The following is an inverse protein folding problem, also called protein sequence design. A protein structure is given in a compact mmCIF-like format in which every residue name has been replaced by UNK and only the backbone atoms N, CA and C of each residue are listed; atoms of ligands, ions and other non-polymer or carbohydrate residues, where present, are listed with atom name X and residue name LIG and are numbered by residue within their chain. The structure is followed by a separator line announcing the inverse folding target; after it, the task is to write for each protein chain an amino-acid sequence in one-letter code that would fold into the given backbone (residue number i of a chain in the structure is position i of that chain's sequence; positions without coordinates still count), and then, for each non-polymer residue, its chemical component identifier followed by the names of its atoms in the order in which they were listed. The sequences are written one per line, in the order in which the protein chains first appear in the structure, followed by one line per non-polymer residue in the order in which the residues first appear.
data_IF_354392807489
#
_entry.id   IF_354392807489
#
_cell.length_a   1.000
_cell.length_b   1.000
_cell.length_c   1.000
_cell.angle_alpha   90.00
_cell.angle_beta   90.00
_cell.angle_gamma   90.00
#
_symmetry.space_group_name_H-M   'P 1'
#
loop_
_entity.id
_entity.type
_entity.pdbx_description
1 polymer ?
#
# COMPACT_ATOMS: atom_id res chain seq x y z
N UNK A 1 10.74 -28.74 -3.95
CA UNK A 1 9.18 -29.18 -3.97
C UNK A 1 8.30 -28.08 -3.88
N UNK A 2 7.02 -28.46 -4.04
CA UNK A 2 6.21 -27.67 -4.41
C UNK A 2 4.96 -28.40 -3.84
N UNK A 3 4.02 -27.50 -2.84
CA UNK A 3 3.00 -28.39 -1.70
C UNK A 3 1.85 -28.74 -2.91
N UNK A 4 1.52 -30.19 -2.99
CA UNK A 4 0.57 -30.82 -3.58
C UNK A 4 -0.77 -30.72 -2.94
N UNK A 5 -0.91 -30.60 -1.39
CA UNK A 5 -1.71 -30.68 -1.25
C UNK A 5 -1.77 -30.56 0.77
N UNK A 6 -2.37 -29.78 1.37
CA UNK A 6 -2.60 -29.71 2.61
C UNK A 6 -3.85 -30.42 3.45
N UNK A 7 -3.45 -31.46 4.27
CA UNK A 7 -4.16 -32.53 4.37
C UNK A 7 -5.28 -32.62 5.87
N UNK A 8 -6.52 -32.50 5.60
CA UNK A 8 -7.57 -32.59 6.87
C UNK A 8 -8.06 -31.24 6.86
N UNK A 9 -8.07 -30.16 6.12
CA UNK A 9 -8.28 -28.84 6.37
C UNK A 9 -10.13 -28.48 6.26
N UNK A 10 -10.44 -29.58 5.85
CA UNK A 10 -12.14 -29.56 6.02
C UNK A 10 -12.37 -30.01 6.82
N UNK A 11 -11.72 -30.19 7.71
CA UNK A 11 -12.47 -31.04 9.05
C UNK A 11 -11.49 -30.37 10.37
N UNK A 12 -11.50 -28.31 10.17
CA UNK A 12 -10.73 -27.97 10.73
C UNK A 12 -9.47 -28.10 11.50
N UNK A 13 -8.55 -29.02 11.13
CA UNK A 13 -7.25 -29.13 11.70
C UNK A 13 -6.51 -29.38 10.51
N UNK A 14 -5.05 -29.19 10.34
CA UNK A 14 -3.75 -29.44 9.29
C UNK A 14 -3.75 -30.86 10.29
N UNK A 15 -3.29 -31.84 9.22
CA UNK A 15 -2.68 -33.05 9.93
C UNK A 15 -1.19 -33.76 9.18
N UNK A 16 -1.29 -32.97 8.29
CA UNK A 16 -0.03 -33.43 7.30
C UNK A 16 -0.10 -32.21 6.08
N UNK A 17 1.53 -32.50 5.69
CA UNK A 17 1.54 -31.85 3.99
C UNK A 17 2.06 -32.67 3.12
N UNK A 18 1.69 -32.82 1.80
CA UNK A 18 1.73 -33.41 0.66
C UNK A 18 2.81 -32.62 -0.17
N UNK A 19 4.05 -32.80 -0.10
CA UNK A 19 5.11 -31.98 -1.05
C UNK A 19 5.63 -32.89 -2.18
N UNK A 20 5.65 -32.54 -3.78
CA UNK A 20 6.07 -33.44 -4.58
C UNK A 20 7.08 -32.45 -4.67
N UNK A 21 8.85 -33.48 -5.33
CA UNK A 21 9.84 -33.13 -5.57
C UNK A 21 9.97 -32.54 -7.50
N UNK A 22 10.26 -31.50 -7.60
CA UNK A 22 9.95 -31.03 -8.61
C UNK A 22 10.72 -31.37 -10.16
N UNK A 23 12.47 -32.68 -9.13
CA UNK A 23 13.34 -32.82 -10.05
C UNK A 23 13.32 -34.49 -10.26
N UNK A 24 12.41 -35.15 -9.15
CA UNK A 24 12.27 -36.20 -9.54
C UNK A 24 10.98 -36.77 -9.31
N UNK A 25 9.72 -35.95 -8.96
CA UNK A 25 8.58 -36.12 -9.04
C UNK A 25 7.96 -36.81 -7.94
N UNK A 26 8.86 -37.39 -7.05
CA UNK A 26 8.51 -38.24 -5.84
C UNK A 26 7.44 -37.38 -5.06
N UNK A 27 6.47 -38.02 -3.94
CA UNK A 27 5.31 -37.39 -3.60
C UNK A 27 5.95 -38.12 -2.06
N UNK A 28 5.94 -36.62 -0.96
CA UNK A 28 6.60 -36.81 -0.11
C UNK A 28 5.35 -36.72 1.03
N UNK A 29 4.71 -37.63 2.20
CA UNK A 29 3.63 -36.73 3.23
C UNK A 29 4.51 -36.54 4.26
N UNK A 30 4.28 -35.33 4.70
CA UNK A 30 4.91 -34.72 6.17
C UNK A 30 4.52 -34.42 7.32
N UNK A 31 4.08 -34.75 8.19
CA UNK A 31 3.45 -35.00 9.38
C UNK A 31 3.65 -33.59 10.07
N UNK A 32 2.60 -32.43 10.49
CA UNK A 32 2.37 -31.37 10.51
C UNK A 32 1.28 -30.90 10.96
N UNK A 33 1.33 -29.67 11.97
CA UNK A 33 0.24 -29.33 12.84
C UNK A 33 -0.29 -27.99 11.85
N UNK A 34 0.52 -27.35 11.42
CA UNK A 34 0.32 -26.18 10.13
C UNK A 34 0.82 -25.86 9.62
N UNK A 35 0.41 -25.10 8.46
CA UNK A 35 1.52 -24.41 7.36
C UNK A 35 1.04 -23.24 6.98
N UNK A 36 2.18 -22.47 7.21
CA UNK A 36 2.76 -20.95 6.83
C UNK A 36 3.25 -20.82 4.80
N UNK A 37 2.43 -20.08 4.22
CA UNK A 37 2.78 -19.99 2.95
C UNK A 37 3.53 -18.33 3.30
N UNK A 38 4.51 -18.62 3.02
CA UNK A 38 5.60 -17.48 2.51
C UNK A 38 6.36 -17.42 1.67
N UNK A 39 5.83 -16.91 0.67
CA UNK A 39 6.04 -17.09 -0.96
C UNK A 39 6.39 -15.67 -1.53
N UNK A 40 6.24 -14.67 -0.52
CA UNK A 40 6.41 -13.37 -0.79
C UNK A 40 4.82 -12.86 -1.38
N UNK A 41 5.25 -11.29 -1.23
CA UNK A 41 4.22 -10.51 -1.21
C UNK A 41 3.39 -9.87 -2.91
N UNK A 42 2.44 -9.91 -2.97
CA UNK A 42 1.85 -8.73 -4.16
C UNK A 42 0.96 -7.91 -3.66
N UNK A 43 1.15 -6.29 -3.85
CA UNK A 43 0.53 -5.10 -3.22
C UNK A 43 -0.80 -5.53 -4.26
N UNK A 44 -2.04 -4.77 -3.07
CA UNK A 44 -3.86 -5.14 -4.02
C UNK A 44 -3.42 -3.60 -4.16
N UNK A 45 -3.07 -3.32 -5.50
CA UNK A 45 -2.99 -1.85 -6.26
C UNK A 45 -3.24 -2.06 -7.61
N UNK A 46 -3.99 -3.36 -7.54
CA UNK A 46 -5.11 -3.35 -9.50
C UNK A 46 -5.34 -2.38 -9.45
N UNK A 47 -6.45 -1.99 -9.00
CA UNK A 47 -7.47 -0.53 -8.76
C UNK A 47 -6.72 0.41 -8.74
N UNK A 48 -5.81 0.76 -8.71
CA UNK A 48 -4.73 2.42 -9.16
C UNK A 48 -4.29 2.30 -10.33
N UNK A 49 -4.08 0.77 -11.48
CA UNK A 49 -3.47 1.06 -12.41
C UNK A 49 -4.05 2.07 -13.26
N UNK A 50 -3.10 3.16 -14.04
CA UNK A 50 -3.50 3.78 -14.89
C UNK A 50 -3.84 5.38 -14.10
N UNK A 51 -4.12 5.26 -12.96
CA UNK A 51 -4.16 6.26 -11.81
C UNK A 51 -3.06 7.09 -11.60
N UNK A 52 -1.82 5.95 -10.53
CA UNK A 52 -1.09 6.33 -10.07
C UNK A 52 0.43 5.67 -10.79
N UNK A 53 1.38 6.09 -10.49
CA UNK A 53 2.43 5.33 -11.08
C UNK A 53 2.78 4.29 -9.91
N UNK A 54 3.17 3.00 -10.42
CA UNK A 54 3.82 2.17 -9.85
C UNK A 54 4.72 1.30 -10.43
N UNK A 55 5.81 0.90 -8.97
CA UNK A 55 6.98 0.02 -9.37
C UNK A 55 6.58 -0.99 -10.34
N UNK A 56 7.89 -1.59 -11.04
CA UNK A 56 7.56 -3.07 -11.73
C UNK A 56 7.21 -4.05 -10.96
N UNK A 57 7.55 -4.16 -9.27
CA UNK A 57 6.81 -5.43 -9.24
C UNK A 57 5.41 -4.90 -8.54
N UNK A 58 4.67 -3.52 -8.59
CA UNK A 58 2.87 -3.23 -8.65
C UNK A 58 2.95 -2.36 -7.36
N UNK A 59 4.05 -1.92 -6.63
CA UNK A 59 3.72 -1.01 -5.38
C UNK A 59 3.35 0.68 -5.58
N UNK A 60 3.03 1.12 -5.08
CA UNK A 60 2.24 2.48 -5.19
C UNK A 60 3.73 3.26 -5.06
N UNK A 61 4.60 3.69 -6.78
CA UNK A 61 5.38 4.78 -6.24
C UNK A 61 5.27 6.07 -5.69
N UNK A 62 6.47 6.14 -4.73
CA UNK A 62 6.23 7.45 -3.70
C UNK A 62 7.35 8.25 -4.13
N UNK A 63 7.02 9.66 -3.98
CA UNK A 63 8.13 10.86 -3.58
C UNK A 63 8.34 11.37 -2.26
N UNK A 64 9.49 12.27 -1.77
CA UNK A 64 9.63 12.67 -0.30
C UNK A 64 8.59 11.37 0.58
N UNK A 65 9.30 10.38 0.23
CA UNK A 65 8.36 9.50 1.22
C UNK A 65 6.91 9.13 1.47
N UNK A 66 6.32 9.70 0.83
CA UNK A 66 4.45 9.47 0.85
C UNK A 66 3.86 10.15 -0.84
N UNK A 67 4.51 10.89 -1.03
CA UNK A 67 3.58 12.07 -2.19
C UNK A 67 3.45 10.69 -3.52
N UNK A 68 2.47 10.46 -4.26
CA UNK A 68 2.07 10.20 -4.79
C UNK A 68 2.59 11.16 -6.36
N UNK A 69 2.59 10.21 -7.33
CA UNK A 69 2.31 10.86 -8.81
C UNK A 69 0.87 11.72 -8.82
N UNK A 70 0.26 11.53 -8.04
CA UNK A 70 -1.33 12.39 -8.38
C UNK A 70 -1.28 13.75 -6.91
N UNK A 71 -1.28 14.74 -7.33
CA UNK A 71 -1.19 15.96 -6.23
C UNK A 71 -2.35 15.38 -4.97
N UNK A 72 -2.48 15.52 -3.41
CA UNK A 72 -3.34 15.20 -2.69
C UNK A 72 -3.70 13.89 -2.77
N UNK A 73 -2.84 12.95 -2.91
CA UNK A 73 -3.40 11.78 -3.49
C UNK A 73 -1.72 11.00 -2.50
N UNK A 74 -1.82 10.94 -1.16
CA UNK A 74 -0.80 9.48 -0.63
C UNK A 74 -0.23 8.42 -0.43
N UNK A 75 0.47 7.68 0.10
CA UNK A 75 0.53 6.31 0.01
C UNK A 75 1.30 6.09 1.03
N UNK A 76 1.29 5.04 1.80
CA UNK A 76 1.39 4.48 3.28
C UNK A 76 1.63 3.30 3.73
N UNK A 77 2.32 2.74 4.59
CA UNK A 77 2.60 1.78 4.85
C UNK A 77 2.79 0.50 3.69
N UNK A 78 2.58 -1.01 3.82
CA UNK A 78 3.32 -2.21 2.81
C UNK A 78 2.24 -1.63 0.90
N UNK A 79 1.61 -1.36 0.92
CA UNK A 79 1.32 -0.60 0.00
C UNK A 79 2.92 -0.08 -0.89
N UNK A 80 2.94 0.52 -0.43
CA UNK A 80 4.19 1.27 -0.97
C UNK A 80 5.70 1.29 -0.55
N UNK A 81 5.74 0.19 0.56
CA UNK A 81 6.70 -0.50 1.29
C UNK A 81 7.35 -1.90 0.60
N UNK A 82 8.30 -1.71 -0.48
CA UNK A 82 8.37 -3.00 -1.64
C UNK A 82 9.53 -3.86 -0.40
N UNK A 83 10.33 -2.93 0.48
CA UNK A 83 11.57 -3.88 1.02
C UNK A 83 11.03 -4.07 2.84
N UNK A 84 10.65 -3.41 3.35
CA UNK A 84 10.57 -3.79 4.91
C UNK A 84 9.48 -4.29 4.91
N UNK A 85 8.17 -4.09 5.01
CA UNK A 85 6.62 -4.60 5.24
C UNK A 85 6.98 -4.90 6.80
N UNK A 86 6.91 -3.66 7.59
CA UNK A 86 7.22 -3.77 9.16
C UNK A 86 6.07 -3.02 9.46
N UNK A 87 5.41 -3.69 10.67
CA UNK A 87 4.23 -2.78 11.11
C UNK A 87 4.51 -1.47 11.67
N UNK A 88 6.18 -1.15 12.15
CA UNK A 88 6.52 0.18 12.39
C UNK A 88 7.03 0.82 11.21
N UNK A 89 7.85 0.57 10.24
CA UNK A 89 7.69 1.33 8.89
C UNK A 89 6.25 1.97 8.82
N UNK A 90 5.33 0.77 8.51
CA UNK A 90 4.04 1.29 8.20
C UNK A 90 3.43 2.84 9.12
N UNK A 91 3.49 2.47 10.46
CA UNK A 91 3.13 3.34 11.28
C UNK A 91 4.05 4.74 11.08
N UNK A 92 5.23 4.98 10.70
CA UNK A 92 5.91 5.93 10.83
C UNK A 92 5.75 6.89 8.90
N UNK A 93 5.07 5.80 8.03
CA UNK A 93 4.67 6.25 6.60
C UNK A 93 3.30 6.76 6.59
N UNK A 94 2.35 6.09 7.63
CA UNK A 94 1.65 6.51 8.08
C UNK A 94 1.53 7.88 8.60
N UNK A 95 1.89 8.19 9.67
CA UNK A 95 2.15 9.50 10.18
C UNK A 95 3.10 9.94 9.07
N UNK A 96 3.75 10.60 8.16
CA UNK A 96 3.93 11.48 7.44
C UNK A 96 3.03 11.53 6.15
N UNK A 97 2.25 10.61 6.12
CA UNK A 97 1.09 10.83 5.13
C UNK A 97 -0.09 12.15 5.62
N UNK A 98 -0.30 11.82 7.18
CA UNK A 98 -1.42 12.41 7.59
C UNK A 98 -0.99 13.62 7.81
N UNK A 99 0.63 14.15 8.33
CA UNK A 99 0.93 15.12 7.87
C UNK A 99 1.09 16.25 7.14
N UNK A 100 1.81 15.16 5.45
CA UNK A 100 1.37 16.16 4.51
C UNK A 100 0.15 16.17 3.75
N UNK A 101 -0.83 15.40 4.50
CA UNK A 101 -2.33 16.01 3.81
C UNK A 101 -2.80 16.94 5.04
N UNK A 102 -2.76 16.93 6.19
CA UNK A 102 -2.87 18.08 6.98
C UNK A 102 -1.94 19.71 6.65
N UNK A 103 -1.15 19.71 6.07
CA UNK A 103 0.00 20.72 5.75
C UNK A 103 -0.80 21.36 4.12
N UNK A 104 -1.35 20.13 3.29
CA UNK A 104 -1.94 20.57 2.03
C UNK A 104 -3.05 21.42 2.74
N UNK A 105 -3.83 20.61 2.95
CA UNK A 105 -5.66 21.45 3.26
C UNK A 105 -5.04 22.81 4.44
N UNK A 106 -4.01 23.06 5.10
CA UNK A 106 -3.67 24.23 5.25
C UNK A 106 -3.46 25.29 4.73
N UNK A 107 -2.99 24.98 3.47
CA UNK A 107 -1.85 25.96 2.31
C UNK A 107 -3.02 25.54 1.71
N UNK A 108 -4.08 25.18 1.28
CA UNK A 108 -5.31 25.25 0.13
C UNK A 108 -5.96 26.22 1.02
N UNK A 109 -6.45 26.11 2.53
CA UNK A 109 -7.21 26.94 2.76
C UNK A 109 -6.84 28.58 3.11
N UNK A 110 -5.72 28.69 3.23
CA UNK A 110 -4.75 29.77 3.39
C UNK A 110 -5.11 30.44 1.93
N UNK A 111 -4.74 29.84 0.79
CA UNK A 111 -4.31 30.13 -0.34
C UNK A 111 -6.28 31.09 -0.93
N UNK A 112 -6.86 30.24 -0.20
CA UNK A 112 -8.06 30.85 -0.71
C UNK A 112 -8.37 31.87 -0.21
N UNK A 113 -8.34 31.73 1.63
CA UNK A 113 -8.88 33.71 1.59
C UNK A 113 -7.94 34.26 1.59
N UNK A 114 -7.05 34.63 0.75
CA UNK A 114 -5.93 35.14 0.34
C UNK A 114 -6.82 35.94 -1.52
N UNK A 115 -7.28 34.68 -2.16
CA UNK A 115 -7.81 35.26 -3.18
C UNK A 115 -9.19 35.89 -2.94
N UNK A 116 -10.22 35.43 -1.75
CA UNK A 116 -11.02 36.42 -0.90
C UNK A 116 -11.34 37.58 -1.07
N UNK A 117 -9.89 37.83 -0.03
CA UNK A 117 -9.56 39.41 0.08
C UNK A 117 -9.05 40.22 -1.22
N UNK A 118 -8.49 39.50 -2.05
CA UNK A 118 -8.29 40.34 -3.56
C UNK A 118 -9.47 40.74 -4.26
N UNK A 119 -10.41 39.39 -4.17
CA UNK A 119 -11.68 39.71 -5.02
C UNK A 119 -12.52 41.03 -3.89
N UNK A 120 -12.71 41.17 -3.01
CA UNK A 120 -13.16 42.26 -2.32
C UNK A 120 -12.47 43.55 -2.41
N UNK A 121 -11.35 43.91 -2.23
CA UNK A 121 -10.48 44.79 -2.51
C UNK A 121 -11.05 45.19 -4.24
N UNK A 122 -10.66 44.32 -4.93
CA UNK A 122 -10.70 45.18 -6.61
C UNK A 122 -12.63 45.46 -6.40
N UNK A 123 -13.60 45.03 -5.79
CA UNK A 123 -15.11 45.05 -6.01
C UNK A 123 -15.21 46.47 -5.49
N UNK A 124 -14.00 46.98 -4.18
CA UNK A 124 -14.71 47.98 -3.13
C UNK A 124 -13.54 49.75 -4.22
N UNK A 125 -12.61 49.22 -5.20
CA UNK A 125 -12.02 49.86 -5.67
C UNK A 125 -12.83 50.28 -7.08
N UNK A 126 -13.97 49.31 -7.60
CA UNK A 126 -14.58 49.69 -8.39
C UNK A 126 -15.67 50.58 -8.22
N UNK A 127 -16.08 51.13 -7.47
CA UNK A 127 -17.49 51.57 -7.09
C UNK A 127 -17.50 52.99 -6.41
N UNK A 128 -15.97 53.23 -6.33
CA UNK A 128 -15.60 54.94 -5.88
C UNK A 128 -15.05 55.64 -7.38
#
# INVERSE_FOLDING_TARGET
SVVEDILDVEEGQVTAIKLKNIKTNEVQTIPCDGVFIAIGHKPNTELFVGQLELTENGYVKTTDGVKTSVKGVFASGDVQDELYRQAITAAGTGCMAALEAQWLLEAEEEASAEQGKHKVKETVAQKG
#
